data_IF_543531963341
#
_entry.id   IF_543531963341
#
_cell.length_a   1.000
_cell.length_b   1.000
_cell.length_c   1.000
_cell.angle_alpha   90.00
_cell.angle_beta   90.00
_cell.angle_gamma   90.00
#
_symmetry.space_group_name_H-M   'P 1'
#
loop_
_entity.id
_entity.type
_entity.pdbx_description
1 polymer ?
#
# COMPACT_ATOMS: atom_id res chain seq x y z
N UNK A 1 -4.32 -0.44 6.15
CA UNK A 1 -4.00 -2.20 6.32
C UNK A 1 -3.41 -2.75 5.35
N UNK A 2 -1.94 -2.94 5.71
CA UNK A 2 -1.44 -3.87 4.41
C UNK A 2 -1.99 -4.72 3.59
N UNK A 3 -2.49 -4.18 2.40
CA UNK A 3 -2.50 -5.69 1.63
C UNK A 3 -1.50 -6.20 1.04
N UNK A 4 -1.44 -7.60 1.00
CA UNK A 4 -0.66 -8.37 0.65
C UNK A 4 -0.43 -8.29 -0.82
N UNK A 5 1.02 -8.09 -1.89
CA UNK A 5 1.30 -8.36 -3.17
C UNK A 5 1.17 -10.03 -3.55
N UNK A 6 0.14 -10.29 -3.99
CA UNK A 6 0.23 -11.49 -5.06
C UNK A 6 1.23 -10.99 -6.14
N UNK A 7 2.22 -11.90 -7.26
CA UNK A 7 3.29 -11.49 -7.73
C UNK A 7 3.38 -12.92 -8.95
N UNK A 8 2.39 -12.49 -9.97
CA UNK A 8 2.41 -13.74 -10.82
C UNK A 8 3.68 -13.82 -11.44
N UNK A 9 4.12 -15.37 -11.73
CA UNK A 9 5.46 -15.73 -12.30
C UNK A 9 5.61 -15.82 -13.48
N UNK A 10 6.89 -15.33 -14.12
CA UNK A 10 6.38 -15.43 -15.61
C UNK A 10 7.35 -17.18 -15.86
N UNK A 11 7.80 -18.14 -14.64
CA UNK A 11 8.24 -19.77 -15.00
C UNK A 11 7.13 -20.46 -14.74
N UNK A 12 5.98 -20.35 -14.64
CA UNK A 12 4.48 -20.80 -14.41
C UNK A 12 3.42 -19.87 -14.32
N UNK A 13 2.16 -20.37 -14.87
CA UNK A 13 1.49 -19.70 -14.62
C UNK A 13 0.72 -20.16 -13.18
N UNK A 14 1.29 -19.25 -12.25
CA UNK A 14 1.17 -18.95 -10.78
C UNK A 14 1.22 -17.48 -10.20
N UNK A 15 0.51 -17.03 -9.00
CA UNK A 15 0.65 -15.97 -8.15
C UNK A 15 1.99 -16.59 -7.32
N UNK A 16 2.49 -15.77 -6.66
CA UNK A 16 3.73 -16.17 -5.46
C UNK A 16 3.15 -14.59 -4.29
N UNK A 17 3.48 -15.02 -3.01
CA UNK A 17 3.13 -14.11 -1.94
C UNK A 17 4.26 -14.52 -0.97
N UNK A 18 4.21 -13.45 -0.04
CA UNK A 18 5.07 -13.99 1.17
C UNK A 18 4.29 -14.15 2.52
N UNK A 19 4.87 -15.43 3.31
CA UNK A 19 3.53 -15.36 4.22
C UNK A 19 4.63 -15.67 5.44
N UNK A 20 4.26 -15.51 6.81
CA UNK A 20 5.01 -15.79 7.75
C UNK A 20 4.85 -17.28 8.10
N UNK A 21 6.01 -18.12 8.09
CA UNK A 21 5.64 -20.02 8.45
C UNK A 21 5.24 -19.88 9.89
N UNK A 22 5.15 -20.78 10.91
CA UNK A 22 5.08 -21.58 12.11
C UNK A 22 6.76 -21.12 12.77
N UNK A 23 6.30 -20.35 13.50
CA UNK A 23 7.77 -20.36 13.70
C UNK A 23 8.37 -18.98 13.67
N UNK A 24 7.68 -17.61 12.70
CA UNK A 24 8.11 -16.63 12.63
C UNK A 24 9.34 -16.49 11.17
N UNK A 25 9.66 -17.66 11.15
CA UNK A 25 10.35 -17.46 9.75
C UNK A 25 9.73 -17.45 8.63
N UNK A 26 10.44 -16.47 7.77
CA UNK A 26 9.79 -15.39 6.36
C UNK A 26 9.72 -16.78 5.53
N UNK A 27 8.52 -16.94 4.83
CA UNK A 27 8.18 -18.09 3.85
C UNK A 27 7.48 -17.51 2.86
N UNK A 28 7.35 -18.33 1.86
CA UNK A 28 6.64 -17.76 0.28
C UNK A 28 5.99 -18.96 -0.01
N UNK A 29 4.59 -18.43 -0.45
CA UNK A 29 3.91 -19.57 -1.09
C UNK A 29 3.72 -19.22 -2.57
N UNK A 30 3.74 -20.20 -3.50
CA UNK A 30 3.27 -20.40 -4.99
C UNK A 30 2.43 -20.88 -5.15
N UNK A 31 1.23 -20.56 -5.99
CA UNK A 31 -0.26 -20.97 -5.71
C UNK A 31 -0.29 -21.10 -7.32
N UNK A 32 -0.69 -22.01 -7.94
CA UNK A 32 -0.50 -22.16 -9.55
C UNK A 32 -2.16 -22.17 -10.06
N UNK A 33 -2.93 -22.23 -11.20
CA UNK A 33 -4.31 -21.60 -11.30
C UNK A 33 -4.70 -23.42 -11.59
N UNK A 34 -3.71 -24.05 -11.80
CA UNK A 34 -4.12 -25.43 -11.92
C UNK A 34 -4.11 -26.78 -11.00
N UNK A 35 -3.22 -26.32 -9.90
CA UNK A 35 -3.11 -26.95 -8.89
C UNK A 35 -3.80 -26.61 -7.46
N UNK A 36 -4.79 -27.28 -6.78
CA UNK A 36 -4.93 -26.98 -5.68
C UNK A 36 -4.33 -26.52 -4.37
N UNK A 37 -3.03 -27.69 -4.10
CA UNK A 37 -1.98 -27.87 -3.15
C UNK A 37 -0.94 -26.65 -3.59
N UNK A 38 -1.09 -25.69 -3.24
CA UNK A 38 0.43 -24.58 -2.65
C UNK A 38 1.75 -25.00 -2.28
N UNK A 39 2.90 -24.57 -3.55
CA UNK A 39 3.81 -24.89 -2.89
C UNK A 39 4.46 -24.09 -1.64
N UNK A 40 5.03 -24.35 -0.67
CA UNK A 40 5.79 -23.79 0.13
C UNK A 40 6.89 -23.50 0.37
N UNK A 41 7.49 -22.45 0.81
CA UNK A 41 9.40 -22.84 0.92
C UNK A 41 9.50 -21.31 2.01
N UNK A 42 10.60 -21.88 2.66
CA UNK A 42 11.39 -20.83 4.12
C UNK A 42 12.39 -20.10 3.05
N UNK A 43 12.67 -19.40 3.51
CA UNK A 43 13.94 -18.47 2.98
C UNK A 43 15.02 -18.60 4.65
N UNK A 44 16.04 -18.86 3.79
CA UNK A 44 17.06 -18.56 4.82
C UNK A 44 17.35 -17.30 4.69
N UNK A 45 17.73 -16.79 6.14
CA UNK A 45 18.09 -15.78 6.16
C UNK A 45 19.33 -15.09 6.11
N UNK A 46 20.65 -16.27 6.06
CA UNK A 46 21.98 -15.71 6.25
C UNK A 46 21.93 -16.08 4.32
N UNK A 47 21.62 -17.11 3.47
CA UNK A 47 21.91 -17.24 2.38
C UNK A 47 21.04 -16.54 1.36
N UNK A 48 19.70 -16.30 1.72
CA UNK A 48 18.76 -15.60 0.89
C UNK A 48 17.97 -16.39 -0.16
N UNK A 49 18.28 -17.93 0.10
CA UNK A 49 17.81 -19.25 -1.44
C UNK A 49 16.53 -19.52 -0.45
N UNK A 50 15.61 -20.18 -1.04
CA UNK A 50 14.17 -20.99 -0.81
C UNK A 50 14.86 -22.28 -0.21
N UNK A 51 14.14 -22.85 0.74
CA UNK A 51 14.53 -23.86 1.70
C UNK A 51 13.09 -24.48 1.49
N UNK A 52 12.59 -25.26 0.32
CA UNK A 52 11.00 -26.19 0.22
C UNK A 52 10.10 -26.79 1.04
N UNK A 53 9.70 -26.51 1.38
CA UNK A 53 8.68 -27.61 2.43
C UNK A 53 8.79 -28.93 2.02
N UNK A 54 8.78 -30.05 3.03
CA UNK A 54 9.08 -31.58 2.75
C UNK A 54 7.86 -31.86 1.84
N UNK A 55 6.28 -31.14 2.13
CA UNK A 55 5.33 -31.55 1.62
C UNK A 55 5.42 -30.47 0.02
N UNK A 56 6.34 -30.11 -0.36
CA UNK A 56 6.33 -29.29 -1.85
C UNK A 56 6.71 -30.16 -2.77
N UNK A 57 5.91 -30.52 -3.37
CA UNK A 57 6.36 -31.50 -5.00
C UNK A 57 7.49 -30.25 -5.64
N UNK A 58 8.47 -30.94 -6.19
CA UNK A 58 10.05 -30.35 -6.91
C UNK A 58 9.17 -30.16 -8.20
N UNK A 59 8.53 -31.31 -8.74
CA UNK A 59 8.32 -31.27 -10.26
C UNK A 59 7.40 -30.48 -10.52
N UNK A 60 6.47 -30.28 -9.51
CA UNK A 60 5.04 -29.21 -10.33
C UNK A 60 5.86 -27.92 -9.88
N UNK A 61 7.00 -27.55 -8.48
CA UNK A 61 7.03 -26.31 -7.70
C UNK A 61 9.02 -26.10 -8.05
N UNK A 62 9.15 -25.66 -9.32
CA UNK A 62 10.18 -25.70 -9.40
C UNK A 62 11.35 -25.05 -8.77
N UNK A 63 12.86 -24.80 -8.12
CA UNK A 63 13.09 -23.96 -7.64
C UNK A 63 13.65 -23.00 -7.63
N UNK A 64 13.67 -22.79 -9.41
CA UNK A 64 13.81 -21.75 -10.38
C UNK A 64 12.46 -20.46 -10.39
N UNK A 65 11.35 -21.54 -9.35
CA UNK A 65 9.91 -20.75 -9.59
C UNK A 65 10.19 -19.74 -8.29
N UNK A 66 10.25 -20.89 -7.19
CA UNK A 66 10.61 -19.78 -5.82
C UNK A 66 12.03 -18.74 -5.54
N UNK A 67 12.97 -19.15 -6.46
CA UNK A 67 14.16 -17.99 -6.94
C UNK A 67 13.41 -16.86 -7.08
N UNK A 68 12.68 -16.84 -8.10
CA UNK A 68 11.79 -15.93 -9.05
C UNK A 68 10.54 -15.50 -8.04
N UNK A 69 10.10 -16.05 -6.82
CA UNK A 69 8.61 -15.74 -6.38
C UNK A 69 9.59 -15.06 -5.01
N UNK A 70 10.88 -15.20 -5.12
CA UNK A 70 12.14 -14.40 -4.01
C UNK A 70 12.35 -12.96 -4.29
N UNK A 71 12.83 -13.00 -5.40
CA UNK A 71 13.01 -11.56 -6.19
C UNK A 71 11.98 -10.76 -6.44
N UNK A 72 11.31 -11.17 -6.72
CA UNK A 72 9.69 -10.49 -7.75
C UNK A 72 8.90 -10.19 -6.11
N UNK A 73 8.82 -11.07 -5.08
CA UNK A 73 8.37 -10.84 -4.23
C UNK A 73 9.26 -9.79 -3.44
N UNK A 74 10.42 -9.53 -2.91
CA UNK A 74 11.06 -8.98 -2.31
C UNK A 74 11.01 -7.70 -2.30
N UNK A 75 10.88 -6.67 -0.89
CA UNK A 75 9.98 -5.41 -0.28
C UNK A 75 8.76 -5.71 0.01
N UNK A 76 8.08 -6.42 -0.55
CA UNK A 76 6.41 -6.65 -0.35
C UNK A 76 5.97 -7.46 0.78
N UNK A 77 5.04 -6.64 1.70
CA UNK A 77 4.55 -7.29 3.03
C UNK A 77 4.15 -8.81 3.29
N UNK A 78 4.16 -9.26 4.15
CA UNK A 78 3.87 -10.50 4.52
C UNK A 78 2.37 -10.71 4.85
N UNK A 79 2.10 -11.97 3.75
CA UNK A 79 0.13 -12.00 4.48
C UNK A 79 0.17 -12.33 5.80
N UNK A 80 -0.99 -11.59 6.32
CA UNK A 80 -1.50 -12.14 7.46
C UNK A 80 -2.90 -12.59 7.50
N UNK A 81 -3.48 -12.74 5.59
CA UNK A 81 -4.18 -14.36 5.58
C UNK A 81 -4.14 -15.38 5.47
N UNK A 82 -5.06 -16.23 5.82
CA UNK A 82 -5.14 -17.41 5.57
C UNK A 82 -5.09 -17.98 4.04
N UNK A 83 -4.89 -18.86 3.73
CA UNK A 83 -4.63 -19.36 2.06
C UNK A 83 -5.66 -18.92 1.24
N UNK A 84 -5.23 -17.54 0.05
CA UNK A 84 -5.74 -17.59 -0.96
C UNK A 84 -6.36 -18.41 -1.44
N UNK A 85 -7.80 -18.53 -1.62
CA UNK A 85 -7.91 -19.70 -2.94
C UNK A 85 -7.96 -18.45 -4.11
N UNK A 86 -7.42 -18.69 -5.29
CA UNK A 86 -7.56 -18.60 -6.69
C UNK A 86 -8.65 -19.40 -6.58
N UNK A 87 -9.92 -18.41 -6.48
CA UNK A 87 -11.01 -18.53 -7.19
C UNK A 87 -10.49 -18.55 -8.94
N UNK A 88 -10.97 -19.56 -10.02
CA UNK A 88 -11.37 -19.54 -11.09
C UNK A 88 -11.77 -18.71 -11.58
N UNK A 89 -12.66 -17.48 -12.14
CA UNK A 89 -13.51 -17.06 -12.62
C UNK A 89 -13.77 -16.90 -14.55
N UNK A 90 -14.97 -17.76 -14.67
CA UNK A 90 -15.37 -17.43 -16.02
C UNK A 90 -15.75 -15.63 -15.86
N UNK A 91 -16.01 -15.25 -16.87
CA UNK A 91 -16.22 -14.32 -17.10
C UNK A 91 -17.61 -13.78 -16.94
N UNK A 92 -18.31 -13.20 -16.24
CA UNK A 92 -20.05 -12.78 -16.12
C UNK A 92 -20.07 -11.16 -15.99
N UNK A 93 -20.81 -10.49 -17.11
CA UNK A 93 -20.76 -9.26 -17.84
C UNK A 93 -21.31 -8.45 -16.40
N UNK A 94 -20.70 -7.69 -15.93
CA UNK A 94 -21.59 -6.69 -14.83
C UNK A 94 -21.05 -6.19 -13.99
N UNK A 95 -19.89 -5.89 -13.54
CA UNK A 95 -19.41 -4.32 -13.30
C UNK A 95 -18.10 -4.07 -13.76
N UNK A 96 -18.50 -2.52 -13.99
CA UNK A 96 -16.99 -1.83 -14.70
C UNK A 96 -15.79 -2.36 -14.09
N UNK A 97 -15.28 -2.99 -14.84
CA UNK A 97 -13.40 -3.49 -14.69
C UNK A 97 -12.63 -2.03 -14.99
N UNK A 98 -12.48 -0.99 -14.29
CA UNK A 98 -11.76 -0.12 -14.21
C UNK A 98 -10.38 -0.71 -14.44
N UNK A 99 -10.13 0.14 -16.15
CA UNK A 99 -9.13 -0.80 -16.52
C UNK A 99 -7.62 -0.65 -15.97
N UNK A 100 -6.84 -1.70 -16.33
CA UNK A 100 -4.95 -1.23 -16.18
C UNK A 100 -4.86 0.02 -16.48
N UNK A 101 -5.41 0.59 -17.36
CA UNK A 101 -4.68 1.98 -17.88
C UNK A 101 -4.80 3.01 -16.75
N UNK A 102 -6.14 2.62 -15.94
CA UNK A 102 -6.47 3.96 -15.02
C UNK A 102 -6.05 3.65 -13.84
N UNK A 103 -4.73 2.22 -13.62
CA UNK A 103 -3.54 2.29 -12.72
C UNK A 103 -2.74 2.99 -13.04
N UNK A 104 -2.10 3.28 -14.02
CA UNK A 104 -0.91 3.56 -14.36
C UNK A 104 -0.95 5.80 -14.71
N UNK A 105 -1.81 5.86 -14.38
CA UNK A 105 -2.08 7.49 -14.28
C UNK A 105 -3.18 7.79 -13.04
N UNK A 106 -2.40 7.87 -11.98
CA UNK A 106 -1.89 9.17 -10.79
C UNK A 106 -0.82 9.29 -11.81
N UNK A 107 -0.76 10.53 -12.10
CA UNK A 107 0.31 10.80 -13.01
C UNK A 107 1.22 11.35 -11.97
N UNK A 108 2.78 10.87 -12.93
CA UNK A 108 3.64 11.31 -11.45
C UNK A 108 3.54 12.98 -11.53
N UNK A 109 2.73 13.62 -12.40
CA UNK A 109 2.69 15.27 -11.82
C UNK A 109 1.93 15.68 -10.74
N UNK A 110 0.91 15.13 -10.03
CA UNK A 110 -0.37 15.02 -9.20
C UNK A 110 0.53 14.80 -7.81
N UNK A 111 1.60 13.91 -8.12
CA UNK A 111 2.93 13.17 -6.77
C UNK A 111 3.91 13.84 -6.85
N UNK A 112 4.57 14.50 -8.37
CA UNK A 112 5.48 15.73 -8.22
C UNK A 112 5.23 16.73 -7.98
N UNK A 113 4.17 17.25 -7.70
CA UNK A 113 3.62 18.94 -7.48
C UNK A 113 3.48 18.82 -6.24
N UNK A 114 2.79 17.58 -5.44
CA UNK A 114 3.12 17.87 -3.81
C UNK A 114 4.67 17.58 -3.43
N UNK A 115 5.49 16.59 -4.05
CA UNK A 115 6.98 16.87 -3.95
C UNK A 115 7.58 18.09 -3.94
N UNK A 116 7.48 18.31 -5.43
CA UNK A 116 8.15 19.89 -5.62
C UNK A 116 7.68 21.01 -4.79
N UNK A 117 6.01 20.93 -4.22
CA UNK A 117 5.42 21.81 -2.63
C UNK A 117 6.11 21.75 -1.88
N UNK A 118 6.74 20.44 -1.10
CA UNK A 118 7.02 20.45 -0.43
C UNK A 118 8.67 19.97 -0.01
N UNK A 119 9.58 20.05 -0.87
CA UNK A 119 10.90 19.67 -1.18
C UNK A 119 11.68 20.86 -0.86
N UNK A 120 12.72 20.68 0.02
CA UNK A 120 13.46 21.80 0.60
C UNK A 120 14.48 22.29 -0.54
N UNK A 121 15.12 23.63 -0.21
CA UNK A 121 16.29 23.67 -1.14
C UNK A 121 17.47 23.23 -1.12
N UNK A 122 17.47 21.77 -0.74
CA UNK A 122 18.64 20.59 -0.78
C UNK A 122 18.16 19.42 -1.25
N UNK A 123 17.20 19.40 -2.09
CA UNK A 123 16.01 18.28 -2.58
C UNK A 123 15.46 17.20 -1.80
N UNK A 124 15.58 17.11 -0.87
CA UNK A 124 14.25 16.26 0.09
C UNK A 124 13.08 17.09 0.75
N UNK A 125 11.99 15.76 0.84
CA UNK A 125 11.00 16.62 1.26
C UNK A 125 11.03 16.39 2.64
N UNK A 126 10.42 17.50 3.03
CA UNK A 126 10.57 18.37 4.20
C UNK A 126 8.88 17.67 5.02
N UNK A 127 9.07 16.82 5.84
CA UNK A 127 7.81 16.08 6.27
C UNK A 127 7.13 17.27 7.52
N UNK A 128 8.23 17.94 7.69
CA UNK A 128 7.71 19.34 9.26
C UNK A 128 7.46 20.54 8.22
N UNK A 129 7.35 20.90 7.27
CA UNK A 129 7.00 21.75 6.35
C UNK A 129 5.48 20.97 5.91
N UNK A 130 5.00 20.13 5.67
CA UNK A 130 4.06 19.35 5.33
C UNK A 130 3.05 19.48 6.30
N UNK A 131 3.59 18.60 7.69
CA UNK A 131 2.80 18.87 8.74
C UNK A 131 2.54 20.10 8.83
N UNK A 132 3.18 20.98 9.13
CA UNK A 132 3.05 22.36 9.41
C UNK A 132 1.93 23.26 8.73
N UNK A 133 2.39 23.21 7.05
CA UNK A 133 1.24 23.19 6.43
C UNK A 133 -0.48 22.76 6.82
N UNK A 134 -0.41 21.75 6.75
CA UNK A 134 -1.96 20.77 6.98
C UNK A 134 -2.50 21.22 8.59
N UNK A 135 -1.81 21.14 9.08
CA UNK A 135 -1.95 21.68 10.36
C UNK A 135 -1.97 23.37 10.56
N UNK A 136 -1.67 23.93 9.80
CA UNK A 136 -2.22 25.57 10.39
C UNK A 136 -3.74 25.54 9.38
N UNK A 137 -3.95 24.83 8.01
CA UNK A 137 -4.55 24.59 7.35
C UNK A 137 -5.93 24.30 8.26
N UNK A 138 -5.58 23.08 9.14
CA UNK A 138 -6.81 22.32 9.84
C UNK A 138 -7.36 23.22 11.19
N UNK A 139 -6.62 23.77 11.19
CA UNK A 139 -6.85 25.37 12.31
C UNK A 139 -7.71 26.26 11.59
N UNK A 140 -7.00 26.70 10.65
CA UNK A 140 -8.45 27.75 10.12
C UNK A 140 -9.14 27.22 9.01
N UNK A 141 -9.50 25.90 8.93
CA UNK A 141 -10.75 25.83 8.35
C UNK A 141 -12.06 25.61 8.49
N UNK A 142 -13.48 26.39 8.32
CA UNK A 142 -14.40 26.44 9.55
C UNK A 142 -15.06 25.18 9.16
N UNK A 143 -15.07 24.15 7.89
CA UNK A 143 -16.14 23.22 7.75
C UNK A 143 -14.92 22.44 8.85
N UNK A 144 -13.32 22.09 9.29
CA UNK A 144 -12.84 21.75 10.24
C UNK A 144 -13.35 21.65 11.60
N UNK A 145 -13.55 23.47 11.37
CA UNK A 145 -13.92 23.75 12.79
C UNK A 145 -15.66 23.01 13.15
N UNK A 146 -16.33 22.77 12.58
CA UNK A 146 -17.60 22.21 12.34
C UNK A 146 -17.62 20.89 12.24
N UNK A 147 -16.60 20.13 11.87
CA UNK A 147 -16.39 18.51 11.92
C UNK A 147 -16.27 18.05 13.51
N UNK A 148 -14.91 18.91 13.70
CA UNK A 148 -14.75 19.02 15.43
C UNK A 148 -15.65 19.17 16.30
N UNK A 149 -16.52 19.85 16.18
CA UNK A 149 -17.82 20.81 17.14
C UNK A 149 -18.89 19.58 16.90
N UNK A 150 -19.02 19.04 15.31
CA UNK A 150 -19.83 17.53 16.04
C UNK A 150 -19.10 16.26 16.13
N UNK A 151 -18.12 16.22 16.64
CA UNK A 151 -17.44 14.88 17.11
C UNK A 151 -16.33 14.32 15.74
N UNK A 152 -16.80 14.35 14.96
CA UNK A 152 -16.24 13.69 13.88
C UNK A 152 -14.93 12.99 14.55
N UNK A 153 -14.82 11.82 13.43
CA UNK A 153 -13.97 10.84 13.98
C UNK A 153 -12.64 11.54 13.17
N UNK A 154 -11.71 11.39 14.05
CA UNK A 154 -10.21 11.78 13.73
C UNK A 154 -9.38 11.27 12.07
N UNK A 155 -9.57 10.36 11.72
CA UNK A 155 -9.88 9.82 10.29
C UNK A 155 -10.60 10.49 9.45
N UNK A 156 -12.14 10.60 10.07
CA UNK A 156 -13.00 11.80 9.23
C UNK A 156 -12.15 12.98 8.86
N UNK A 157 -11.84 13.65 9.92
CA UNK A 157 -11.03 15.36 9.90
C UNK A 157 -10.16 15.44 9.12
N UNK A 158 -8.94 13.76 9.52
CA UNK A 158 -7.61 13.95 8.78
C UNK A 158 -8.53 13.90 7.02
N UNK A 159 -8.83 12.83 6.32
CA UNK A 159 -9.23 12.84 5.24
C UNK A 159 -10.01 13.90 4.31
N UNK A 160 -10.54 14.65 5.10
CA UNK A 160 -11.21 15.97 4.87
C UNK A 160 -9.92 16.98 4.53
N UNK A 161 -9.05 17.43 5.84
CA UNK A 161 -7.90 18.12 5.17
C UNK A 161 -7.17 17.54 4.47
N UNK A 162 -6.93 16.57 3.91
CA UNK A 162 -6.06 16.29 3.04
C UNK A 162 -6.20 15.94 1.68
N UNK A 163 -7.39 15.67 1.65
CA UNK A 163 -8.33 16.02 0.06
C UNK A 163 -8.18 17.33 -0.13
N UNK A 164 -8.57 18.14 0.66
CA UNK A 164 -8.89 19.74 -0.01
C UNK A 164 -7.99 20.43 -0.25
N UNK A 165 -6.47 19.91 0.51
CA UNK A 165 -4.94 20.16 0.51
C UNK A 165 -4.42 19.72 -0.90
N UNK A 166 -4.51 18.46 -1.01
CA UNK A 166 -4.28 17.84 -2.10
C UNK A 166 -4.75 18.40 -3.33
N UNK A 167 -6.11 18.81 -3.42
CA UNK A 167 -6.87 19.27 -5.00
C UNK A 167 -6.42 20.53 -4.67
N UNK A 168 -6.21 21.19 -3.66
CA UNK A 168 -5.16 22.76 -4.03
C UNK A 168 -3.93 22.68 -4.25
N UNK A 169 -2.93 21.32 -4.12
CA UNK A 169 -1.39 21.76 -4.79
C UNK A 169 -1.68 20.93 -5.78
N UNK A 170 -2.22 20.49 -6.38
CA UNK A 170 -2.49 19.24 -7.81
C UNK A 170 -3.07 20.08 -8.63
N UNK A 171 -4.24 21.21 -7.89
CA UNK A 171 -4.60 21.88 -9.09
C UNK A 171 -6.40 21.19 -9.75
N UNK A 172 -6.15 19.55 -9.72
CA UNK A 172 -7.27 18.86 -9.77
C UNK A 172 -8.33 18.68 -8.72
N UNK A 173 -9.54 18.94 -9.03
CA UNK A 173 -10.69 19.65 -8.20
C UNK A 173 -11.47 18.05 -7.95
N UNK A 174 -11.18 17.26 -9.17
CA UNK A 174 -12.00 15.71 -9.12
C UNK A 174 -11.42 14.72 -8.43
N UNK A 175 -10.21 14.91 -7.64
CA UNK A 175 -9.94 13.94 -6.93
C UNK A 175 -10.39 12.59 -6.47
N UNK A 176 -10.17 11.47 -6.99
CA UNK A 176 -11.21 10.47 -6.79
C UNK A 176 -10.39 10.06 -5.11
N UNK A 177 -10.95 9.63 -3.92
CA UNK A 177 -10.62 9.11 -3.04
C UNK A 177 -9.44 8.22 -3.11
N UNK A 178 -9.95 7.05 -3.87
CA UNK A 178 -8.38 6.12 -4.62
C UNK A 178 -7.33 6.85 -4.76
N UNK A 179 -7.41 8.25 -5.56
CA UNK A 179 -6.50 8.86 -6.14
C UNK A 179 -5.93 9.93 -4.70
N UNK A 180 -6.73 10.23 -4.04
CA UNK A 180 -6.11 10.60 -2.63
C UNK A 180 -5.26 9.62 -1.44
N UNK A 181 -6.20 8.30 -1.56
CA UNK A 181 -5.55 7.17 -0.80
C UNK A 181 -3.83 6.99 -1.32
N UNK A 182 -3.83 7.18 -2.82
CA UNK A 182 -2.04 7.06 -3.28
C UNK A 182 -1.20 7.90 -3.02
N UNK A 183 -1.83 8.72 -3.25
CA UNK A 183 -0.86 10.03 -3.02
C UNK A 183 -0.14 9.80 -1.31
N UNK A 184 -1.22 9.60 -0.92
CA UNK A 184 -0.90 9.82 0.77
C UNK A 184 0.02 8.20 1.21
N UNK A 185 0.19 6.80 0.77
CA UNK A 185 0.30 5.85 0.97
C UNK A 185 1.81 6.29 0.08
N UNK A 186 2.02 6.87 -1.20
CA UNK A 186 3.34 6.83 -1.59
C UNK A 186 4.30 7.72 -0.68
N UNK A 187 3.33 9.07 0.28
CA UNK A 187 4.36 9.99 0.62
C UNK A 187 4.17 9.43 2.27
N UNK A 188 3.58 8.39 2.77
CA UNK A 188 3.85 7.39 4.18
C UNK A 188 4.97 6.81 3.39
N UNK A 189 5.46 5.78 2.19
CA UNK A 189 6.37 5.07 2.32
C UNK A 189 7.76 5.96 2.26
N UNK A 190 7.50 7.19 2.28
CA UNK A 190 8.80 7.45 1.66
C UNK A 190 9.25 8.12 3.41
N UNK A 191 8.44 8.27 4.46
CA UNK A 191 8.23 8.94 6.19
C UNK A 191 8.73 7.86 6.88
N UNK A 192 9.91 8.10 7.65
CA UNK A 192 10.13 6.54 8.68
C UNK A 192 9.12 7.03 9.95
N UNK A 193 8.49 7.78 10.08
CA UNK A 193 7.57 8.14 11.48
C UNK A 193 6.19 8.17 10.65
N UNK A 194 5.34 8.06 9.58
CA UNK A 194 4.59 8.60 9.18
C UNK A 194 4.10 9.76 8.77
N UNK A 195 3.91 10.23 7.35
CA UNK A 195 3.53 11.57 6.56
C UNK A 195 2.94 12.55 7.46
N UNK A 196 1.79 12.12 8.35
CA UNK A 196 0.74 12.52 9.14
C UNK A 196 0.46 12.78 10.51
N UNK A 197 1.97 12.53 10.72
CA UNK A 197 1.24 11.62 12.20
C UNK A 197 1.26 12.86 13.22
N UNK A 198 1.97 13.92 12.43
CA UNK A 198 1.79 15.13 13.50
C UNK A 198 0.66 15.87 13.54
N UNK A 199 -0.08 16.18 12.05
CA UNK A 199 -1.64 16.78 11.82
C UNK A 199 -2.75 15.46 12.78
N UNK A 200 -2.51 14.11 13.16
CA UNK A 200 -3.48 13.32 13.40
C UNK A 200 -3.42 13.57 14.97
N UNK A 201 -1.92 13.57 15.89
CA UNK A 201 -1.85 13.97 17.36
C UNK A 201 -2.59 15.42 17.05
N UNK A 202 -2.72 16.84 16.39
CA UNK A 202 -2.95 18.06 16.85
C UNK A 202 -4.83 17.66 16.52
N UNK A 203 -5.05 17.24 15.70
CA UNK A 203 -6.63 16.70 15.63
C UNK A 203 -7.04 16.01 16.51
N UNK A 204 -6.25 15.43 17.57
CA UNK A 204 -6.53 14.38 18.36
C UNK A 204 -6.90 15.44 19.66
N UNK A 205 -5.90 16.39 19.95
CA UNK A 205 -6.13 17.83 20.81
C UNK A 205 -6.95 18.69 20.55
N UNK A 206 -7.51 19.10 19.03
CA UNK A 206 -8.32 19.69 18.99
C UNK A 206 -9.70 19.32 19.40
N UNK A 207 -9.91 17.72 19.11
CA UNK A 207 -11.31 16.73 19.94
C UNK A 207 -10.92 16.96 21.36
N UNK A 208 -9.94 16.96 22.26
CA UNK A 208 -10.26 16.77 23.20
C UNK A 208 -10.50 17.98 23.96
N UNK A 209 -10.60 19.25 23.77
CA UNK A 209 -10.67 20.12 23.76
C UNK A 209 -12.34 20.72 23.75
#
# INVERSE_FOLDING_TARGET
MIRTKLVELSTLDAAAYRQKLKGGKAGIVIMRYDTEQPGLASVNRRTGEPEPSTNTNLEVFPLTAFKEAIDLTSGTPYSRRGPVKLSSYEESPGTEAETPEELATVDSAEYQAVVDAYTNKKGELSYALLNKDFIQFAKSNQVVADMVANRASVEAIRNHVVRVKLESLTGNRDLTDAQIQRIVDMLDEVSPRGVFRELNDEIIRMLSR
#
